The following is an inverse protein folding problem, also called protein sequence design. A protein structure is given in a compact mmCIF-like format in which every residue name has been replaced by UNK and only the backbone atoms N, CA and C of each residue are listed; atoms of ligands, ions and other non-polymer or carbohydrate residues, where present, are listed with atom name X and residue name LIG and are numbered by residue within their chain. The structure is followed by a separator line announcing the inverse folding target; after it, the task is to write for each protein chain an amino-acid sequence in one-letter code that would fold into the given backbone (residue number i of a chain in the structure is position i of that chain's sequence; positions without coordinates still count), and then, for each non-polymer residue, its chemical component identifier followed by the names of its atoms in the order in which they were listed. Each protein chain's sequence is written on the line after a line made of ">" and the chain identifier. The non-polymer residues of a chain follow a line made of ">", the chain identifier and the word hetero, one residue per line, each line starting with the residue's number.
data_IF_380867433368
#
_entry.id   IF_380867433368
#
_cell.length_a   1.000
_cell.length_b   1.000
_cell.length_c   1.000
_cell.angle_alpha   90.00
_cell.angle_beta   90.00
_cell.angle_gamma   90.00
#
_symmetry.space_group_name_H-M   'P 1'
#
loop_
_entity.id
_entity.type
_entity.pdbx_description
1 polymer ?
#
# COMPACT_ATOMS: atom_id res chain seq x y z
N UNK A 1 -3.19 12.92 -16.87
CA UNK A 1 -2.39 11.57 -16.72
C UNK A 1 -1.12 11.09 -18.26
N UNK A 2 -1.30 11.91 -19.28
CA UNK A 2 -0.09 12.05 -20.03
C UNK A 2 0.87 13.09 -19.67
N UNK A 3 0.44 14.79 -19.22
CA UNK A 3 1.13 15.48 -18.90
C UNK A 3 1.01 15.67 -17.12
N UNK A 4 2.77 16.28 -17.00
CA UNK A 4 2.52 15.87 -15.46
C UNK A 4 3.32 17.18 -14.94
N UNK A 5 3.20 18.06 -13.93
CA UNK A 5 3.40 19.29 -13.65
C UNK A 5 3.72 18.57 -12.07
N UNK A 6 5.14 19.46 -11.86
CA UNK A 6 5.57 19.49 -9.87
C UNK A 6 4.54 20.58 -9.87
N UNK A 7 4.13 20.07 -8.12
CA UNK A 7 3.72 21.33 -7.63
C UNK A 7 4.16 21.93 -6.61
N UNK A 8 4.57 20.92 -5.68
CA UNK A 8 5.55 21.58 -4.37
C UNK A 8 5.72 19.95 -3.60
N UNK A 9 6.54 20.07 -3.10
CA UNK A 9 6.77 18.50 -1.93
C UNK A 9 6.11 19.12 -0.55
N UNK A 10 5.92 18.27 -0.06
CA UNK A 10 5.04 17.73 1.27
C UNK A 10 5.97 17.37 2.19
N UNK A 11 6.12 18.20 3.60
CA UNK A 11 7.46 18.41 4.43
C UNK A 11 6.31 17.78 5.65
N UNK A 12 5.86 16.51 5.45
CA UNK A 12 5.15 16.05 6.33
C UNK A 12 5.89 15.76 7.85
N UNK A 13 6.63 14.91 7.54
CA UNK A 13 7.85 14.97 8.60
C UNK A 13 8.70 15.48 9.73
N UNK A 14 8.73 16.95 8.69
CA UNK A 14 10.23 17.85 8.94
C UNK A 14 10.37 17.88 10.74
N UNK A 15 9.48 17.60 11.38
CA UNK A 15 9.65 18.21 13.10
C UNK A 15 9.17 16.79 13.76
N UNK A 16 9.04 16.09 13.19
CA UNK A 16 8.71 14.99 14.09
C UNK A 16 9.99 14.21 14.64
N UNK A 17 9.36 14.31 15.92
CA UNK A 17 10.76 13.56 16.58
C UNK A 17 10.50 12.31 17.32
N UNK A 18 11.02 11.32 17.69
CA UNK A 18 10.81 9.98 18.79
C UNK A 18 11.20 10.64 19.94
N UNK A 19 11.41 10.16 21.16
CA UNK A 19 11.15 9.98 22.43
C UNK A 19 12.50 10.66 22.89
N UNK A 20 13.74 10.37 22.52
CA UNK A 20 14.92 10.87 22.65
C UNK A 20 15.17 11.95 22.07
N UNK A 21 14.52 13.03 21.05
CA UNK A 21 14.27 14.21 19.75
C UNK A 21 15.10 13.30 18.89
N UNK A 22 15.63 12.18 17.53
CA UNK A 22 15.42 11.95 16.71
C UNK A 22 14.82 12.45 15.54
N UNK A 23 15.59 12.86 14.74
CA UNK A 23 14.11 13.06 13.45
C UNK A 23 14.29 11.69 12.61
N UNK A 24 12.76 11.49 11.95
CA UNK A 24 12.56 10.86 11.10
C UNK A 24 13.55 10.43 9.49
N UNK A 25 13.84 9.33 9.25
CA UNK A 25 14.97 9.39 8.29
C UNK A 25 13.96 9.37 6.97
N UNK A 26 12.67 9.37 6.47
CA UNK A 26 12.30 8.55 5.68
C UNK A 26 10.52 9.23 5.58
N UNK A 27 10.01 9.57 4.41
CA UNK A 27 8.58 9.03 3.74
C UNK A 27 8.53 8.07 2.68
N UNK A 28 7.91 7.16 3.11
CA UNK A 28 8.54 5.93 1.46
C UNK A 28 7.30 4.92 1.67
N UNK A 29 7.08 4.90 0.17
CA UNK A 29 5.58 4.35 -0.14
C UNK A 29 4.16 5.11 -0.10
N UNK A 30 4.15 6.65 -0.21
CA UNK A 30 3.14 7.54 0.06
C UNK A 30 1.82 6.48 -0.70
N UNK A 31 0.44 6.66 0.17
CA UNK A 31 -0.82 6.37 -0.51
C UNK A 31 -1.28 7.20 0.37
N UNK A 32 -3.12 7.30 -0.75
CA UNK A 32 -3.74 8.29 0.40
C UNK A 32 -5.24 7.36 0.38
N UNK A 33 -6.34 7.73 1.24
CA UNK A 33 -7.29 7.18 1.09
C UNK A 33 -8.51 8.81 1.03
N UNK A 34 -9.42 8.77 0.32
CA UNK A 34 -10.19 9.62 0.15
C UNK A 34 -11.89 9.07 1.04
N UNK A 35 -12.21 9.75 1.94
CA UNK A 35 -13.38 9.83 2.28
C UNK A 35 -14.81 10.28 2.13
N UNK A 36 -15.40 10.13 1.24
CA UNK A 36 -16.53 10.78 0.25
C UNK A 36 -17.69 11.25 1.39
N UNK A 37 -17.12 10.84 3.17
CA UNK A 37 -18.09 11.95 3.62
C UNK A 37 -18.01 12.79 4.50
N UNK A 38 -16.73 12.88 5.43
CA UNK A 38 -15.83 13.75 5.82
C UNK A 38 -15.12 15.11 4.96
N UNK A 39 -15.10 14.66 3.33
CA UNK A 39 -14.38 15.24 2.48
C UNK A 39 -13.11 15.48 2.15
N UNK A 40 -12.06 14.24 3.17
CA UNK A 40 -10.95 14.31 4.26
C UNK A 40 -10.18 13.19 3.11
N UNK A 41 -8.73 13.87 2.58
CA UNK A 41 -8.22 12.37 2.54
C UNK A 41 -6.94 12.21 3.83
N UNK A 42 -6.89 11.34 3.91
CA UNK A 42 -5.89 10.48 4.72
C UNK A 42 -4.54 10.06 4.03
N UNK A 43 -3.39 10.55 4.05
CA UNK A 43 -2.28 10.05 3.54
C UNK A 43 -1.62 9.42 4.59
N UNK A 44 -0.93 8.64 3.98
CA UNK A 44 0.15 7.12 4.88
C UNK A 44 0.52 7.20 4.20
N UNK A 45 2.26 6.36 5.16
CA UNK A 45 3.40 6.20 4.53
C UNK A 45 4.34 5.34 5.34
N UNK A 46 5.05 4.98 5.23
CA UNK A 46 5.99 4.02 5.83
C UNK A 46 6.70 5.11 6.36
N UNK A 47 7.59 4.78 7.34
CA UNK A 47 8.22 5.81 7.73
C UNK A 47 9.29 5.14 9.20
N UNK A 48 10.71 5.57 9.28
CA UNK A 48 11.78 4.83 10.45
C UNK A 48 12.59 5.70 10.99
N UNK A 49 12.76 5.63 12.60
CA UNK A 49 13.76 6.71 12.95
C UNK A 49 14.93 5.35 12.96
N UNK A 50 15.22 4.49 12.28
CA UNK A 50 16.61 3.73 12.17
C UNK A 50 16.78 3.94 10.87
N UNK A 51 17.96 3.71 10.26
CA UNK A 51 18.85 4.25 9.27
C UNK A 51 18.75 3.46 7.77
N UNK A 52 18.57 2.03 7.96
CA UNK A 52 17.90 1.58 6.78
C UNK A 52 16.74 1.55 5.97
N UNK A 53 16.05 2.82 6.35
CA UNK A 53 14.57 3.26 5.52
C UNK A 53 13.36 2.31 5.95
N UNK A 54 14.00 1.04 6.01
CA UNK A 54 12.66 -0.07 6.71
C UNK A 54 12.63 -1.05 7.40
N UNK A 55 14.05 -0.65 8.58
CA UNK A 55 14.23 -1.66 9.53
C UNK A 55 12.93 -0.70 10.79
N UNK A 56 12.67 -1.59 11.75
CA UNK A 56 11.29 -0.97 12.69
C UNK A 56 10.37 0.56 12.33
N UNK A 57 10.31 -0.03 10.75
CA UNK A 57 9.37 1.07 10.16
C UNK A 57 7.79 0.99 10.64
N UNK A 58 6.86 1.80 10.72
CA UNK A 58 5.79 2.01 11.19
C UNK A 58 5.21 2.82 10.03
N UNK A 59 3.61 2.44 10.03
CA UNK A 59 3.02 3.29 8.58
C UNK A 59 2.64 4.37 9.62
N UNK A 60 2.89 5.52 9.20
CA UNK A 60 2.46 7.21 9.46
C UNK A 60 1.32 7.40 8.86
N UNK A 61 0.39 8.43 9.09
CA UNK A 61 -0.27 9.12 8.30
C UNK A 61 -0.88 10.62 9.04
N UNK A 62 -1.19 11.34 7.83
CA UNK A 62 -1.66 12.95 8.28
C UNK A 62 -2.90 12.83 7.60
N UNK A 63 -4.11 14.14 7.91
CA UNK A 63 -5.12 14.25 7.33
C UNK A 63 -5.07 15.71 5.98
N UNK A 64 -5.91 15.71 5.34
CA UNK A 64 -5.94 17.14 4.45
C UNK A 64 -7.13 17.40 3.99
N UNK A 65 -7.45 18.20 4.08
CA UNK A 65 -8.60 18.71 2.86
C UNK A 65 -8.43 19.42 1.62
N UNK A 66 -7.28 19.83 1.60
CA UNK A 66 -7.32 21.12 0.44
C UNK A 66 -5.70 20.81 -0.44
N UNK A 67 -5.11 19.86 0.51
CA UNK A 67 -3.61 19.93 -0.23
C UNK A 67 -2.56 20.57 0.22
N UNK A 68 -2.94 21.54 0.95
CA UNK A 68 -1.72 22.73 1.56
C UNK A 68 -1.69 22.57 2.94
N UNK A 69 -3.18 22.53 3.48
CA UNK A 69 -3.26 22.06 5.61
C UNK A 69 -2.63 20.60 5.75
N UNK A 70 -1.88 19.99 6.46
CA UNK A 70 -1.65 18.93 7.03
C UNK A 70 -1.92 19.01 8.35
N UNK A 71 -2.72 17.97 8.82
CA UNK A 71 -2.61 17.39 10.45
C UNK A 71 -0.75 17.34 10.59
N UNK A 72 -0.78 17.06 12.23
CA UNK A 72 0.44 16.99 12.73
C UNK A 72 0.48 15.36 11.97
N UNK A 73 1.59 14.73 11.91
CA UNK A 73 1.59 13.53 11.42
C UNK A 73 1.95 12.37 12.65
N UNK A 74 0.96 11.69 12.88
CA UNK A 74 0.78 10.55 13.70
C UNK A 74 1.09 8.94 13.07
N UNK A 75 1.09 7.91 14.19
CA UNK A 75 1.49 6.35 13.69
C UNK A 75 -0.21 5.84 13.22
N UNK A 76 -0.03 5.25 12.13
CA UNK A 76 -1.22 4.81 11.87
C UNK A 76 -1.08 3.39 12.50
N UNK A 77 -0.41 2.74 12.22
CA UNK A 77 -0.76 1.07 12.24
C UNK A 77 1.11 0.82 12.59
N UNK A 78 1.02 0.14 14.04
CA UNK A 78 2.87 -0.17 14.53
C UNK A 78 2.73 -1.70 14.95
N UNK A 79 2.30 -2.95 14.10
CA UNK A 79 2.37 -4.00 14.08
C UNK A 79 4.09 -4.90 15.14
N UNK A 80 3.93 -5.72 16.11
CA UNK A 80 4.99 -6.29 16.46
C UNK A 80 6.15 -7.10 15.54
N UNK A 81 6.20 -6.43 14.04
CA UNK A 81 6.89 -6.67 13.13
C UNK A 81 7.34 -5.01 12.57
N UNK A 82 8.50 -5.19 12.03
CA UNK A 82 9.05 -3.79 10.71
C UNK A 82 7.33 -4.16 9.57
N UNK A 83 7.12 -2.68 9.44
CA UNK A 83 6.15 -3.14 8.11
C UNK A 83 6.24 -1.69 7.55
N UNK A 84 6.41 -2.04 6.17
CA UNK A 84 6.25 -1.16 4.97
C UNK A 84 5.14 -1.35 4.00
N UNK A 85 4.56 -0.37 2.99
CA UNK A 85 4.06 -0.52 1.75
C UNK A 85 2.59 -0.69 2.14
N UNK A 86 1.80 0.28 2.29
CA UNK A 86 0.50 0.24 2.81
C UNK A 86 -0.24 0.41 1.61
N UNK A 87 -1.73 0.12 1.92
CA UNK A 87 -2.76 0.48 0.80
C UNK A 87 -3.62 0.21 1.52
N UNK A 88 -4.73 0.50 1.18
CA UNK A 88 -5.93 0.77 1.86
C UNK A 88 -7.37 1.07 1.57
N UNK A 89 -8.27 0.14 1.54
CA UNK A 89 -9.65 -0.03 1.02
C UNK A 89 -10.62 0.01 2.17
N UNK A 90 -12.03 0.45 1.98
CA UNK A 90 -13.12 0.03 2.95
C UNK A 90 -14.45 -0.31 1.92
N UNK A 91 -14.76 -1.40 2.56
CA UNK A 91 -15.46 -2.20 2.04
C UNK A 91 -16.80 -2.58 3.38
N UNK A 92 -17.91 -2.49 3.11
CA UNK A 92 -18.90 -3.14 4.58
C UNK A 92 -18.70 -2.16 5.88
N UNK A 93 -18.23 -1.05 5.95
CA UNK A 93 -18.14 -0.04 7.00
C UNK A 93 -16.70 -0.90 7.81
N UNK A 94 -16.00 -1.77 7.13
CA UNK A 94 -14.69 -2.34 7.44
C UNK A 94 -13.10 -1.47 6.90
N UNK A 95 -12.58 -1.24 7.30
CA UNK A 95 -11.44 -0.66 6.50
C UNK A 95 -10.46 -1.80 6.41
N UNK A 96 -9.94 -1.88 5.70
CA UNK A 96 -8.75 -3.23 5.32
C UNK A 96 -7.68 -2.41 4.90
N UNK A 97 -6.72 -2.55 5.62
CA UNK A 97 -5.03 -2.51 5.65
C UNK A 97 -4.58 -3.13 4.99
N UNK A 98 -3.47 -3.42 3.77
CA UNK A 98 -3.01 -4.51 3.16
C UNK A 98 -1.47 -3.59 3.40
N UNK A 99 -0.37 -5.09 3.93
CA UNK A 99 0.62 -4.23 4.20
C UNK A 99 1.64 -5.31 4.04
N UNK A 100 2.87 -4.71 3.74
CA UNK A 100 4.06 -5.70 3.03
C UNK A 100 4.99 -5.73 5.13
N UNK A 101 4.50 -7.03 5.89
CA UNK A 101 5.81 -7.25 6.60
C UNK A 101 7.65 -7.18 6.45
N UNK A 102 8.22 -6.51 6.80
CA UNK A 102 9.51 -6.85 6.29
C UNK A 102 10.45 -7.41 7.26
N UNK A 103 10.55 -8.42 7.25
CA UNK A 103 11.00 -8.93 8.58
C UNK A 103 11.48 -10.04 7.94
N UNK A 104 13.21 -10.37 8.21
CA UNK A 104 14.15 -11.51 7.60
C UNK A 104 15.38 -11.74 8.62
N UNK A 105 15.68 -12.63 8.65
CA UNK A 105 16.70 -13.52 9.44
C UNK A 105 17.18 -14.38 9.90
N UNK A 106 18.03 -14.83 10.72
CA UNK A 106 18.15 -16.20 11.49
C UNK A 106 17.08 -16.14 12.80
N UNK A 107 16.65 -15.55 13.01
CA UNK A 107 15.78 -15.83 14.26
C UNK A 107 14.27 -15.90 13.37
N UNK A 108 14.08 -14.98 12.73
CA UNK A 108 12.57 -14.37 12.40
C UNK A 108 12.16 -15.19 11.11
N UNK A 109 13.14 -16.13 10.43
CA UNK A 109 13.08 -16.88 9.09
C UNK A 109 12.82 -15.71 7.87
N UNK A 110 12.49 -16.00 6.45
CA UNK A 110 12.42 -15.00 5.53
C UNK A 110 10.85 -14.97 6.04
N UNK A 111 10.21 -13.48 6.02
CA UNK A 111 8.90 -12.98 5.85
C UNK A 111 8.44 -12.12 5.18
N UNK A 112 9.41 -11.85 4.16
CA UNK A 112 8.75 -10.37 3.93
C UNK A 112 8.10 -10.62 2.68
N UNK A 113 6.69 -10.55 2.80
CA UNK A 113 5.35 -10.24 2.01
C UNK A 113 4.31 -9.74 2.47
N UNK A 114 3.02 -10.17 1.91
CA UNK A 114 1.73 -8.90 2.33
C UNK A 114 1.11 -9.67 3.17
N UNK A 115 0.39 -8.88 4.22
CA UNK A 115 -0.73 -9.34 5.01
C UNK A 115 -1.55 -8.19 4.86
N UNK A 116 -2.97 -8.44 5.73
CA UNK A 116 -3.88 -7.42 6.10
C UNK A 116 -4.24 -7.32 7.22
N UNK A 117 -5.11 -6.01 7.87
CA UNK A 117 -5.50 -5.74 9.44
C UNK A 117 -6.58 -5.19 8.81
N UNK A 118 -7.32 -5.38 9.71
CA UNK A 118 -9.07 -4.65 9.65
C UNK A 118 -9.28 -3.84 10.81
N UNK A 119 -10.07 -2.97 10.37
CA UNK A 119 -10.51 -1.78 11.58
C UNK A 119 -11.70 -1.32 11.62
N UNK A 120 -12.44 -0.72 12.32
CA UNK A 120 -13.72 0.10 12.17
C UNK A 120 -13.52 1.52 11.91
N UNK A 121 -12.63 2.16 12.11
CA UNK A 121 -11.94 3.39 11.67
C UNK A 121 -10.77 3.85 11.38
N UNK A 122 -10.51 4.13 10.20
CA UNK A 122 -9.39 4.66 9.26
C UNK A 122 -8.11 4.89 10.33
N UNK A 123 -8.27 5.33 11.23
CA UNK A 123 -7.11 5.84 12.10
C UNK A 123 -6.91 4.48 13.62
N UNK A 124 -7.53 3.37 13.07
CA UNK A 124 -7.44 1.87 13.70
C UNK A 124 -8.12 2.18 15.35
N UNK A 125 -7.74 1.66 16.07
CA UNK A 125 -6.45 0.37 16.19
C UNK A 125 -7.17 -0.71 15.06
N UNK A 126 -5.95 -1.44 14.60
CA UNK A 126 -5.98 -2.26 13.48
C UNK A 126 -5.72 -3.43 13.97
N UNK A 127 -6.25 -4.82 13.67
CA UNK A 127 -6.38 -6.13 14.35
C UNK A 127 -5.77 -6.80 12.96
N UNK A 128 -4.69 -7.58 13.18
CA UNK A 128 -4.16 -8.37 12.16
C UNK A 128 -4.81 -9.53 11.48
N UNK A 129 -4.75 -10.22 10.63
CA UNK A 129 -5.86 -11.41 10.26
C UNK A 129 -4.28 -12.34 9.59
N UNK A 130 -4.51 -13.43 10.23
CA UNK A 130 -3.63 -14.42 10.15
C UNK A 130 -3.92 -15.21 8.76
N UNK A 131 -3.61 -14.62 7.70
CA UNK A 131 -3.32 -15.61 6.16
C UNK A 131 -3.03 -16.85 6.29
N UNK A 132 -3.13 -17.87 5.26
CA UNK A 132 -3.12 -19.19 5.62
C UNK A 132 -1.43 -19.40 4.46
N UNK A 133 -0.69 -18.36 4.14
CA UNK A 133 0.79 -18.59 4.17
C UNK A 133 1.85 -17.96 5.02
N UNK A 134 2.78 -18.94 4.87
CA UNK A 134 4.17 -17.96 5.68
C UNK A 134 3.94 -17.66 7.24
N UNK A 135 2.81 -18.49 7.84
CA UNK A 135 2.65 -17.72 9.42
C UNK A 135 1.95 -16.69 9.22
N UNK A 136 0.92 -16.25 8.46
CA UNK A 136 0.33 -14.95 8.51
C UNK A 136 -0.15 -14.21 7.24
N UNK A 137 0.71 -14.69 6.14
CA UNK A 137 0.55 -13.93 5.14
C UNK A 137 -0.24 -14.16 3.81
N UNK A 138 -1.02 -13.60 3.19
CA UNK A 138 -1.91 -13.56 2.14
C UNK A 138 -1.24 -13.83 0.70
N UNK A 139 -0.41 -13.38 0.36
CA UNK A 139 0.42 -13.48 -0.43
C UNK A 139 1.87 -14.27 -0.69
N UNK A 140 2.51 -14.83 -1.53
CA UNK A 140 4.09 -15.14 -1.88
C UNK A 140 4.97 -14.55 -1.12
N UNK A 141 6.23 -15.01 -0.69
CA UNK A 141 7.36 -14.52 0.14
C UNK A 141 8.41 -14.64 -1.21
N UNK A 142 9.20 -13.53 -1.71
CA UNK A 142 9.28 -12.15 -1.34
C UNK A 142 8.11 -11.34 -2.04
N UNK A 143 7.44 -10.99 -1.60
CA UNK A 143 6.64 -9.71 -2.25
C UNK A 143 6.13 -8.30 -1.53
N UNK A 144 6.01 -7.53 -2.50
CA UNK A 144 6.02 -6.14 -2.06
C UNK A 144 5.00 -5.24 -2.90
N UNK A 145 4.82 -4.08 -2.64
CA UNK A 145 3.44 -2.81 -3.17
C UNK A 145 2.22 -3.77 -3.64
N UNK A 146 1.75 -4.01 -2.18
CA UNK A 146 0.44 -4.58 -2.53
C UNK A 146 -0.68 -3.24 -3.23
N UNK A 147 -1.47 -3.65 -4.10
CA UNK A 147 -2.38 -2.68 -4.37
C UNK A 147 -3.53 -3.66 -4.65
N UNK A 148 -5.33 -3.28 -4.22
CA UNK A 148 -5.86 -3.86 -4.17
C UNK A 148 -7.39 -3.21 -4.83
N UNK A 149 -8.08 -3.53 -5.80
CA UNK A 149 -9.24 -3.26 -6.49
C UNK A 149 -10.48 -4.46 -6.56
N UNK A 150 -11.32 -3.89 -6.73
CA UNK A 150 -12.66 -4.62 -7.14
C UNK A 150 -12.21 -5.09 -8.45
N UNK A 151 -13.09 -6.43 -8.53
CA UNK A 151 -12.43 -7.12 -9.97
C UNK A 151 -13.65 -6.92 -10.84
N UNK A 152 -13.02 -6.14 -12.03
CA UNK A 152 -13.88 -5.31 -13.07
C UNK A 152 -14.96 -6.53 -13.99
N UNK A 153 -14.51 -7.59 -14.16
CA UNK A 153 -15.05 -8.68 -14.85
C UNK A 153 -15.68 -9.34 -13.88
N UNK A 154 -15.31 -9.67 -12.58
CA UNK A 154 -16.09 -10.77 -11.73
C UNK A 154 -16.41 -9.98 -10.14
N UNK A 155 -17.46 -11.15 -9.66
CA UNK A 155 -17.73 -10.49 -8.10
C UNK A 155 -16.15 -10.87 -7.25
N UNK A 156 -15.73 -9.77 -7.15
CA UNK A 156 -14.27 -10.33 -5.84
C UNK A 156 -13.62 -9.18 -5.97
N UNK A 157 -12.45 -9.06 -5.63
CA UNK A 157 -11.20 -8.05 -5.25
C UNK A 157 -10.10 -8.81 -6.04
N UNK A 158 -9.38 -8.40 -6.66
CA UNK A 158 -8.04 -8.58 -7.08
C UNK A 158 -6.84 -7.62 -6.09
N UNK A 159 -5.85 -8.36 -5.87
CA UNK A 159 -4.58 -8.00 -5.11
C UNK A 159 -3.49 -8.04 -6.04
N UNK A 160 -2.92 -6.96 -6.71
CA UNK A 160 -1.87 -6.88 -7.36
C UNK A 160 -0.24 -6.50 -6.61
N UNK A 161 0.93 -7.39 -6.82
CA UNK A 161 1.63 -7.20 -6.05
C UNK A 161 2.89 -7.46 -6.60
N UNK A 162 3.92 -7.03 -6.72
CA UNK A 162 5.59 -7.16 -7.00
C UNK A 162 6.61 -8.36 -6.75
N UNK A 163 7.01 -8.61 -6.90
CA UNK A 163 8.47 -9.73 -6.67
C UNK A 163 9.45 -9.44 -6.81
N UNK A 164 9.98 -8.91 -5.95
CA UNK A 164 11.44 -7.36 -5.83
C UNK A 164 12.62 -8.53 -6.18
N UNK A 165 12.31 -9.74 -6.34
CA UNK A 165 13.77 -10.36 -6.12
C UNK A 165 13.53 -10.85 -7.06
N UNK A 166 12.35 -10.91 -8.56
CA UNK A 166 12.27 -11.82 -9.97
C UNK A 166 11.63 -10.42 -10.72
N UNK A 167 11.68 -10.96 -11.74
CA UNK A 167 11.43 -9.93 -13.02
C UNK A 167 10.24 -10.31 -13.26
N UNK A 168 8.81 -10.36 -11.92
CA UNK A 168 7.55 -10.63 -12.18
C UNK A 168 6.83 -10.33 -11.88
N UNK A 169 5.46 -9.77 -11.91
CA UNK A 169 4.39 -9.37 -11.08
C UNK A 169 3.16 -10.43 -10.62
N UNK A 170 2.90 -10.15 -9.71
CA UNK A 170 1.31 -11.26 -9.27
C UNK A 170 0.44 -10.51 -9.18
N UNK A 171 -0.79 -11.35 -9.04
CA UNK A 171 -1.98 -10.74 -9.11
C UNK A 171 -2.90 -12.82 -7.92
N UNK A 172 -3.53 -12.27 -6.93
CA UNK A 172 -4.48 -13.10 -6.18
C UNK A 172 -5.63 -12.42 -6.02
N UNK A 173 -6.56 -13.27 -6.57
CA UNK A 173 -8.16 -13.48 -6.52
C UNK A 173 -8.68 -13.46 -4.65
N UNK A 174 -9.84 -12.55 -4.42
CA UNK A 174 -10.34 -12.76 -3.17
C UNK A 174 -11.89 -12.73 -3.38
N UNK A 175 -12.79 -13.29 -2.38
CA UNK A 175 -14.71 -12.94 -2.63
C UNK A 175 -14.61 -11.90 -1.09
N UNK A 176 -13.63 -11.86 -0.33
CA UNK A 176 -13.73 -11.16 1.26
C UNK A 176 -12.61 -10.38 1.42
N UNK A 177 -11.65 -10.05 0.85
CA UNK A 177 -10.86 -9.54 1.07
C UNK A 177 -9.96 -9.89 2.28
N UNK A 178 -9.63 -10.93 2.86
CA UNK A 178 -9.51 -12.25 3.57
C UNK A 178 -8.35 -13.38 3.30
N UNK A 179 -9.25 -14.04 2.70
CA UNK A 179 -8.80 -15.16 1.94
C UNK A 179 -8.73 -15.11 0.33
N UNK A 180 -7.26 -15.11 0.09
CA UNK A 180 -6.50 -14.64 -0.89
C UNK A 180 -6.34 -16.69 -2.17
N UNK A 181 -6.48 -16.13 -3.47
CA UNK A 181 -6.00 -17.55 -4.06
C UNK A 181 -4.73 -17.19 -5.75
N UNK A 182 -3.71 -17.35 -5.29
CA UNK A 182 -3.14 -16.72 -6.45
C UNK A 182 -3.24 -17.30 -7.54
N UNK A 183 -3.19 -16.45 -8.58
CA UNK A 183 -3.69 -16.38 -9.67
C UNK A 183 -2.18 -17.11 -10.75
N UNK A 184 -2.06 -18.25 -11.12
CA UNK A 184 -1.11 -18.13 -12.08
C UNK A 184 -0.87 -18.29 -13.96
N UNK A 185 -2.26 -18.06 -14.46
CA UNK A 185 -2.15 -17.35 -15.94
C UNK A 185 -2.58 -16.12 -15.88
N UNK A 186 -1.93 -15.26 -16.11
CA UNK A 186 -1.94 -13.68 -15.76
C UNK A 186 -1.20 -13.16 -16.85
N UNK A 187 -1.26 -12.01 -17.86
CA UNK A 187 -0.44 -10.81 -19.02
C UNK A 187 -0.22 -9.85 -18.27
N UNK A 188 0.90 -9.34 -18.03
CA UNK A 188 1.15 -7.77 -17.11
C UNK A 188 2.12 -7.50 -18.33
N UNK A 189 2.44 -6.11 -18.50
CA UNK A 189 3.02 -5.36 -19.30
C UNK A 189 4.78 -5.84 -19.03
N UNK A 190 5.40 -5.81 -19.98
CA UNK A 190 6.87 -6.34 -19.51
C UNK A 190 7.28 -4.90 -18.79
N UNK A 191 8.33 -5.45 -16.97
CA UNK A 191 9.18 -4.22 -16.94
C UNK A 191 7.76 -3.95 -15.72
N UNK A 192 6.42 -4.31 -16.12
CA UNK A 192 6.03 -3.78 -14.28
C UNK A 192 6.34 -4.21 -13.00
N UNK A 193 6.48 -2.90 -12.59
CA UNK A 193 6.98 -2.90 -10.71
C UNK A 193 5.90 -2.40 -10.65
N UNK A 194 6.04 -2.29 -8.85
CA UNK A 194 5.36 -1.86 -7.84
C UNK A 194 4.30 -0.64 -8.38
N UNK A 195 3.48 -0.54 -8.24
CA UNK A 195 2.29 0.34 -8.75
C UNK A 195 0.96 0.11 -8.19
N UNK A 196 -0.19 1.90 -8.33
CA UNK A 196 -1.42 1.58 -7.79
C UNK A 196 -2.40 1.23 -9.28
N UNK A 197 -3.48 1.19 -8.78
CA UNK A 197 -4.35 0.85 -9.33
C UNK A 197 -5.90 2.21 -9.54
N UNK A 198 -5.54 2.79 -11.05
CA UNK A 198 -7.02 3.71 -10.74
C UNK A 198 -7.92 3.84 -11.97
N UNK A 199 -8.96 3.89 -11.47
CA UNK A 199 -10.31 4.06 -12.45
C UNK A 199 -10.05 5.21 -13.81
N UNK A 200 -10.14 4.96 -14.55
CA UNK A 200 -9.83 6.25 -15.48
C UNK A 200 -11.32 5.79 -16.51
N UNK A 201 -12.00 7.45 -16.68
CA UNK A 201 -13.14 7.06 -18.12
C UNK A 201 -12.75 6.31 -19.39
N UNK A 202 -13.74 5.89 -20.12
CA UNK A 202 -13.47 5.36 -21.34
C UNK A 202 -12.57 6.14 -22.15
N UNK A 203 -13.09 7.16 -22.15
CA UNK A 203 -12.56 8.58 -22.48
C UNK A 203 -11.50 8.68 -22.61
N UNK A 204 -11.06 8.93 -21.83
CA UNK A 204 -9.01 9.02 -20.59
C UNK A 204 -8.45 7.90 -21.35
N UNK A 205 -9.03 6.67 -21.23
CA UNK A 205 -8.53 5.44 -21.93
C UNK A 205 -7.89 5.61 -23.11
N UNK A 206 -9.28 6.16 -24.19
CA UNK A 206 -8.48 6.01 -25.72
C UNK A 206 -7.64 7.04 -25.88
N UNK A 207 -7.68 8.34 -25.07
CA UNK A 207 -6.55 9.31 -25.06
C UNK A 207 -5.01 8.46 -24.63
N UNK A 208 -4.92 8.03 -23.77
CA UNK A 208 -4.07 6.96 -23.23
C UNK A 208 -3.41 5.96 -24.20
N UNK A 209 -4.07 5.32 -24.90
CA UNK A 209 -4.06 4.12 -25.87
C UNK A 209 -3.08 4.97 -27.29
N UNK A 210 -3.82 6.52 -27.71
CA UNK A 210 -3.61 7.30 -28.87
C UNK A 210 -2.07 7.70 -28.54
N UNK A 211 -1.56 7.71 -27.08
CA UNK A 211 -0.62 8.36 -26.63
C UNK A 211 0.39 7.66 -26.44
N UNK A 212 -0.18 6.50 -26.04
CA UNK A 212 1.04 5.08 -25.87
C UNK A 212 0.46 4.06 -26.54
N UNK A 213 1.06 3.98 -27.73
CA UNK A 213 0.02 2.80 -28.76
C UNK A 213 0.48 1.54 -28.31
N UNK A 214 -0.12 0.33 -28.23
CA UNK A 214 0.98 -1.08 -27.90
C UNK A 214 1.97 -1.41 -29.34
N UNK A 215 2.62 -1.56 -28.34
CA UNK A 215 3.89 -1.69 -29.40
C UNK A 215 3.82 -3.24 -29.89
N UNK A 216 3.52 -3.82 -31.28
CA UNK A 216 3.19 -4.97 -31.80
C UNK A 216 3.52 -6.19 -31.87
#
# INVERSE_FOLDING_TARGET
>A
LIHWQFEESLYLMKDVKDEAGNLVNNIWAPEFYYDESTKEYTLFWSSTYEDAGWKKSRLWYSKTKDWKTFTTAKVLFSPPYSVIDGTLIKENNTYYLFHKEEEFGVKTGERRGIRVATSKSIEGPYQIFNGQLNKGQIAPTITEGPSVMKDPLKKGWLLLYDYPMADKYGISTSKDLMNWKIEENISIPPDARHGSVSKITAAEAEVLKIAYPSAK
#
